data_IF_954321394327
#
_entry.id   IF_954321394327
#
_cell.length_a   1.000
_cell.length_b   1.000
_cell.length_c   1.000
_cell.angle_alpha   90.00
_cell.angle_beta   90.00
_cell.angle_gamma   90.00
#
_symmetry.space_group_name_H-M   'P 1'
#
loop_
_entity.id
_entity.type
_entity.pdbx_description
1 polymer ?
#
# COMPACT_ATOMS: atom_id res chain seq x y z
N UNK A 1 -2.25 -26.27 -8.25
CA UNK A 1 -2.18 -25.21 -7.79
C UNK A 1 -2.26 -25.31 -6.18
N UNK A 2 -1.12 -25.19 -5.31
CA UNK A 2 -1.11 -25.68 -4.20
C UNK A 2 -1.54 -24.57 -3.40
N UNK A 3 -2.70 -24.70 -2.65
CA UNK A 3 -3.36 -23.69 -1.57
C UNK A 3 -2.05 -23.53 -0.87
N UNK A 4 -1.71 -22.11 -0.90
CA UNK A 4 -1.43 -21.89 0.67
C UNK A 4 -2.28 -21.91 1.94
N UNK A 5 -2.30 -23.00 2.46
CA UNK A 5 -2.94 -23.64 3.44
C UNK A 5 -3.19 -23.11 5.17
N UNK A 6 -2.60 -21.96 5.48
CA UNK A 6 -2.37 -21.44 6.01
C UNK A 6 -2.99 -20.36 6.76
N UNK A 7 -2.39 -19.41 5.42
CA UNK A 7 -3.02 -17.90 5.79
C UNK A 7 -4.29 -17.70 5.98
N UNK A 8 -4.97 -16.87 6.84
CA UNK A 8 -6.31 -16.42 6.67
C UNK A 8 -6.53 -15.49 5.71
N UNK A 9 -7.66 -15.14 4.93
CA UNK A 9 -7.81 -14.37 4.15
C UNK A 9 -7.81 -13.08 5.20
N UNK A 10 -8.59 -13.43 6.01
CA UNK A 10 -8.27 -11.99 7.30
C UNK A 10 -6.90 -11.17 7.02
N UNK A 11 -6.08 -11.72 7.34
CA UNK A 11 -4.40 -11.33 7.99
C UNK A 11 -4.20 -10.51 6.10
N UNK A 12 -4.48 -11.35 5.25
CA UNK A 12 -4.23 -10.57 3.55
C UNK A 12 -5.01 -9.43 3.90
N UNK A 13 -6.23 -9.12 4.39
CA UNK A 13 -6.80 -8.03 4.52
C UNK A 13 -6.53 -7.12 5.54
N UNK A 14 -6.00 -7.90 6.16
CA UNK A 14 -5.39 -6.47 7.32
C UNK A 14 -3.97 -6.44 6.93
N UNK A 15 -3.13 -6.99 6.15
CA UNK A 15 -1.80 -6.34 5.47
C UNK A 15 -2.24 -5.32 4.62
N UNK A 16 -3.36 -5.53 3.74
CA UNK A 16 -3.51 -4.69 2.76
C UNK A 16 -4.06 -3.28 3.44
N UNK A 17 -5.46 -3.52 4.69
CA UNK A 17 -5.20 -2.29 5.21
C UNK A 17 -4.53 -1.34 6.17
N UNK A 18 -3.58 -2.45 6.97
CA UNK A 18 -2.58 -1.96 7.32
C UNK A 18 -1.36 -0.76 6.54
N UNK A 19 -1.48 -1.33 5.33
CA UNK A 19 -0.38 -0.60 3.64
C UNK A 19 -1.44 0.81 3.97
N UNK A 20 -2.47 0.91 3.33
CA UNK A 20 -3.20 1.79 3.05
C UNK A 20 -3.12 2.63 4.27
N UNK A 21 -3.41 2.24 5.46
CA UNK A 21 -3.40 3.16 6.78
C UNK A 21 -1.81 3.99 6.97
N UNK A 22 -0.50 2.83 6.32
CA UNK A 22 0.47 3.82 6.67
C UNK A 22 0.63 4.80 5.80
N UNK A 23 0.21 4.71 4.42
CA UNK A 23 0.01 5.25 3.80
C UNK A 23 -0.50 6.91 3.86
N UNK A 24 -1.79 6.66 4.29
CA UNK A 24 -2.77 8.03 4.45
C UNK A 24 -2.15 8.20 5.52
N UNK A 25 -1.84 7.76 6.56
CA UNK A 25 -1.30 8.22 7.94
C UNK A 25 -2.00 8.21 9.00
N UNK A 26 -2.83 7.08 9.20
CA UNK A 26 -4.42 6.78 9.99
C UNK A 26 -3.85 5.67 10.95
N UNK A 27 -4.16 5.64 11.67
CA UNK A 27 -3.93 3.64 12.66
C UNK A 27 -5.94 3.05 12.27
N UNK A 28 -6.22 2.33 11.90
CA UNK A 28 -7.02 1.01 11.97
C UNK A 28 -7.58 0.43 13.07
N UNK A 29 -8.53 0.16 13.63
CA UNK A 29 -9.05 -0.25 14.84
C UNK A 29 -9.67 -1.56 14.05
N UNK A 30 -9.32 -2.94 14.49
CA UNK A 30 -10.62 -3.99 13.60
C UNK A 30 -11.14 -4.82 14.86
N UNK A 31 -12.58 -4.75 14.92
CA UNK A 31 -13.04 -5.30 16.40
C UNK A 31 -13.19 -6.76 15.76
N UNK A 32 -13.33 -7.75 16.49
CA UNK A 32 -13.06 -9.47 15.92
C UNK A 32 -14.65 -9.60 15.06
N UNK A 33 -15.40 -8.44 15.21
CA UNK A 33 -17.00 -8.91 14.37
C UNK A 33 -17.82 -7.51 13.78
N UNK A 34 -16.20 -6.50 13.57
CA UNK A 34 -16.82 -5.42 13.09
C UNK A 34 -15.59 -4.58 12.62
N UNK A 35 -15.17 -5.75 11.42
CA UNK A 35 -13.94 -5.47 10.59
C UNK A 35 -14.08 -4.62 9.36
N UNK A 36 -13.07 -4.15 8.54
CA UNK A 36 -13.48 -3.84 7.21
C UNK A 36 -13.63 -4.43 6.19
N UNK A 37 -14.41 -4.10 5.22
CA UNK A 37 -14.83 -5.23 4.61
C UNK A 37 -14.08 -5.25 3.05
N UNK A 38 -13.54 -6.00 2.19
CA UNK A 38 -12.71 -5.58 1.19
C UNK A 38 -13.24 -4.90 0.33
N UNK A 39 -14.39 -4.62 -0.20
CA UNK A 39 -14.70 -3.24 -0.95
C UNK A 39 -14.14 -1.94 -0.30
N UNK A 40 -14.38 -1.69 1.40
CA UNK A 40 -13.80 -0.77 2.23
C UNK A 40 -12.36 -0.10 1.80
N UNK A 41 -11.43 -1.74 1.71
CA UNK A 41 -9.97 -1.51 1.81
C UNK A 41 -9.34 -1.43 0.61
N UNK A 42 -10.00 -2.01 -0.51
CA UNK A 42 -9.68 -1.47 -1.97
C UNK A 42 -10.18 -0.02 -1.99
N UNK A 43 -10.79 0.54 -1.56
CA UNK A 43 -11.36 2.20 -1.40
C UNK A 43 -9.95 2.86 -0.70
N UNK A 44 -9.16 1.96 0.46
CA UNK A 44 -8.47 2.93 1.15
C UNK A 44 -7.26 2.52 0.09
N UNK A 45 -6.96 1.39 -0.15
CA UNK A 45 -5.78 1.38 -0.96
C UNK A 45 -5.86 2.10 -2.59
N UNK A 46 -7.29 2.49 -2.92
CA UNK A 46 -7.22 3.41 -4.36
C UNK A 46 -7.01 4.70 -2.98
N UNK A 47 -7.24 5.33 -2.19
CA UNK A 47 -7.29 6.86 -2.10
C UNK A 47 -5.36 7.05 -1.57
N UNK A 48 -4.18 5.89 -0.89
CA UNK A 48 -3.53 5.50 -0.79
C UNK A 48 -2.83 5.38 -1.97
N UNK A 49 -2.91 4.92 -3.26
CA UNK A 49 -2.28 4.90 -4.53
C UNK A 49 -2.49 6.03 -5.02
N UNK A 50 -3.76 6.90 -5.23
CA UNK A 50 -3.86 8.18 -5.60
C UNK A 50 -2.79 9.77 -5.39
N UNK A 51 -3.08 9.12 -3.53
CA UNK A 51 -2.15 10.11 -2.81
C UNK A 51 -0.83 10.20 -3.28
N UNK A 52 -0.50 8.92 -3.73
CA UNK A 52 1.03 8.97 -4.08
C UNK A 52 1.46 9.35 -5.25
N UNK A 53 0.27 9.05 -6.14
CA UNK A 53 0.12 9.25 -7.79
C UNK A 53 0.42 10.82 -7.76
N UNK A 54 -0.34 11.75 -7.19
CA UNK A 54 -0.47 13.37 -6.87
C UNK A 54 0.59 13.67 -5.80
N UNK A 55 1.89 12.92 -5.56
CA UNK A 55 2.93 13.56 -5.04
C UNK A 55 3.91 13.16 -5.93
N UNK A 56 3.91 12.35 -6.57
CA UNK A 56 5.09 11.70 -7.91
C UNK A 56 4.54 12.97 -8.87
N UNK A 57 3.42 13.40 -9.33
CA UNK A 57 3.36 13.85 -10.39
C UNK A 57 3.79 15.56 -10.05
N UNK A 58 3.38 16.40 -8.94
CA UNK A 58 3.66 17.44 -8.02
C UNK A 58 5.18 17.25 -8.48
N UNK A 59 6.44 15.98 -7.73
CA UNK A 59 7.53 16.28 -8.30
C UNK A 59 7.95 16.47 -9.72
N UNK A 60 7.38 16.06 -10.54
CA UNK A 60 7.90 16.74 -12.06
C UNK A 60 7.16 18.01 -12.55
N UNK A 61 6.37 18.41 -11.89
CA UNK A 61 6.02 19.82 -11.50
C UNK A 61 6.95 20.45 -11.20
N UNK A 62 7.74 20.26 -10.08
CA UNK A 62 8.67 20.87 -9.20
C UNK A 62 9.74 21.19 -10.35
N UNK A 63 10.34 19.86 -10.38
CA UNK A 63 11.44 19.95 -11.89
C UNK A 63 11.35 20.64 -13.01
N UNK A 64 9.78 20.69 -13.70
CA UNK A 64 9.53 21.62 -14.54
C UNK A 64 9.54 22.97 -14.37
N UNK A 65 9.09 23.50 -13.03
CA UNK A 65 9.19 24.91 -12.40
C UNK A 65 10.25 25.28 -11.82
N UNK A 66 11.25 24.62 -11.10
CA UNK A 66 12.55 24.76 -10.70
C UNK A 66 13.17 25.52 -12.42
N UNK A 67 13.31 24.74 -13.16
CA UNK A 67 13.41 24.54 -14.73
C UNK A 67 13.33 26.31 -15.38
N UNK A 68 11.99 26.45 -15.62
CA UNK A 68 11.60 27.68 -15.75
C UNK A 68 11.94 29.14 -15.02
N UNK A 69 12.01 28.74 -13.40
CA UNK A 69 12.90 29.96 -12.95
C UNK A 69 14.29 30.19 -12.63
N UNK A 70 14.95 29.24 -13.87
CA UNK A 70 16.66 29.15 -13.98
C UNK A 70 16.89 28.73 -12.18
N UNK A 71 16.29 27.70 -11.47
CA UNK A 71 16.94 27.43 -10.35
C UNK A 71 17.95 27.05 -10.30
N UNK A 72 19.03 26.92 -9.02
CA UNK A 72 20.47 26.14 -9.45
C UNK A 72 19.82 25.31 -9.19
N UNK A 73 20.04 24.13 -9.92
CA UNK A 73 19.42 22.54 -9.66
C UNK A 73 21.08 21.89 -8.96
N UNK A 74 22.06 22.53 -8.72
CA UNK A 74 23.13 21.66 -8.50
C UNK A 74 23.33 21.76 -6.81
N UNK A 75 22.38 22.58 -6.53
CA UNK A 75 22.41 23.31 -4.95
C UNK A 75 21.35 22.36 -4.60
N UNK A 76 20.24 21.53 -4.83
CA UNK A 76 19.43 20.42 -4.37
C UNK A 76 19.81 19.47 -3.68
N UNK A 77 19.55 19.12 -2.44
CA UNK A 77 20.47 17.72 -2.05
C UNK A 77 19.18 16.52 -2.82
N UNK A 78 17.95 16.84 -2.64
CA UNK A 78 17.43 15.60 -3.32
C UNK A 78 15.87 15.88 -4.04
N UNK A 79 15.39 15.15 -4.52
CA UNK A 79 14.28 15.45 -5.03
C UNK A 79 12.94 15.74 -3.90
N UNK A 80 13.19 15.87 -3.16
CA UNK A 80 12.19 15.91 -1.51
C UNK A 80 12.35 17.72 -1.16
N UNK A 81 13.45 18.03 -1.20
CA UNK A 81 13.91 19.63 -1.68
C UNK A 81 13.13 20.02 -2.87
N UNK A 82 13.17 20.30 -3.62
CA UNK A 82 12.76 20.07 -4.96
C UNK A 82 11.18 20.63 -4.68
N UNK A 83 10.26 19.39 -4.19
CA UNK A 83 9.57 18.93 -4.12
C UNK A 83 8.51 20.20 -3.21
N UNK A 84 9.49 19.81 -1.63
CA UNK A 84 8.63 20.86 -0.86
C UNK A 84 9.08 22.55 -0.86
N UNK A 85 10.04 22.60 -2.41
CA UNK A 85 9.87 24.03 -2.15
C UNK A 85 8.83 24.87 -3.16
N UNK A 86 8.47 23.69 -3.90
CA UNK A 86 7.65 23.92 -5.41
C UNK A 86 6.08 23.81 -4.83
N UNK A 87 6.13 22.85 -3.33
CA UNK A 87 4.69 22.82 -2.98
C UNK A 87 4.32 23.66 -2.14
N UNK A 88 5.60 24.33 -1.16
CA UNK A 88 5.42 25.32 -0.20
C UNK A 88 5.14 26.64 -0.92
N UNK A 89 5.60 26.90 -2.27
CA UNK A 89 5.45 28.51 -3.04
C UNK A 89 3.67 28.20 -3.40
N UNK A 90 3.41 26.64 -4.16
CA UNK A 90 2.17 27.14 -4.93
C UNK A 90 1.17 26.91 -3.80
N UNK A 91 1.28 26.01 -2.80
CA UNK A 91 0.08 26.02 -1.94
C UNK A 91 0.08 27.07 -0.97
N UNK A 92 1.25 27.44 -0.44
CA UNK A 92 1.19 29.36 -0.21
C UNK A 92 0.54 30.11 -0.94
N UNK A 93 0.40 30.22 -1.86
CA UNK A 93 -0.58 31.08 -2.54
C UNK A 93 -1.82 31.05 -2.19
N UNK A 94 -2.00 29.76 -2.16
CA UNK A 94 -3.75 29.52 -2.31
C UNK A 94 -4.03 28.88 -0.73
N UNK A 95 -3.40 29.59 0.21
CA UNK A 95 -3.52 29.78 1.84
C UNK A 95 -3.31 28.52 2.60
N UNK A 96 -2.49 27.47 1.96
CA UNK A 96 -2.40 27.00 2.77
C UNK A 96 -1.72 27.14 4.14
N UNK A 97 -1.37 26.44 5.24
CA UNK A 97 -0.23 26.51 5.96
C UNK A 97 1.17 26.37 5.54
N UNK A 98 1.93 26.95 5.32
CA UNK A 98 3.33 26.84 4.69
C UNK A 98 3.90 25.83 6.15
N UNK A 99 4.40 26.33 7.38
CA UNK A 99 4.58 25.58 8.38
C UNK A 99 4.49 24.53 8.58
N UNK A 100 3.09 23.90 8.20
CA UNK A 100 2.62 22.61 8.50
C UNK A 100 3.17 21.68 6.76
N UNK A 101 3.10 22.82 5.81
CA UNK A 101 4.00 21.70 4.52
C UNK A 101 4.75 21.80 5.04
N UNK A 102 5.92 22.41 5.44
CA UNK A 102 7.69 21.95 5.37
C UNK A 102 7.33 21.14 6.59
N UNK A 103 6.54 20.63 7.65
CA UNK A 103 7.25 20.23 8.72
C UNK A 103 6.16 19.06 9.01
N UNK A 104 4.94 18.62 8.36
CA UNK A 104 4.23 17.44 8.03
C UNK A 104 4.08 17.06 6.78
N UNK A 105 4.76 16.12 6.26
CA UNK A 105 4.66 15.56 5.13
C UNK A 105 3.33 14.50 4.88
N UNK A 106 2.56 14.45 5.87
CA UNK A 106 1.28 13.69 5.73
C UNK A 106 0.25 15.14 5.00
N UNK A 107 0.19 15.97 5.85
CA UNK A 107 -0.52 17.21 5.18
C UNK A 107 0.20 18.19 4.30
N UNK A 108 1.77 18.09 3.74
CA UNK A 108 1.57 18.54 2.58
C UNK A 108 1.21 17.33 1.44
N UNK A 109 1.60 15.63 1.90
CA UNK A 109 0.68 14.80 0.61
C UNK A 109 -1.06 15.00 0.53
N UNK A 110 -1.39 15.01 1.31
CA UNK A 110 -2.83 15.52 1.12
C UNK A 110 -3.38 17.19 0.72
N UNK A 111 -2.59 17.55 0.79
CA UNK A 111 -3.16 19.06 -0.01
C UNK A 111 -2.85 19.11 -1.24
N UNK A 112 -1.31 18.65 -1.54
CA UNK A 112 -1.32 18.12 -2.81
C UNK A 112 -2.42 17.59 -3.67
N UNK A 113 -2.55 16.15 -2.98
CA UNK A 113 -3.68 15.51 -4.13
C UNK A 113 -5.34 16.15 -3.82
N UNK A 114 -5.21 16.99 -2.83
CA UNK A 114 -6.65 17.50 -3.28
C UNK A 114 -6.80 18.70 -4.37
N UNK A 115 -5.73 18.94 -4.68
CA UNK A 115 -5.24 20.04 -5.35
C UNK A 115 -5.31 19.66 -6.52
N UNK A 116 -4.59 18.63 -6.88
CA UNK A 116 -4.25 17.80 -7.85
C UNK A 116 -5.54 16.99 -8.43
N UNK A 117 -6.32 16.79 -7.59
CA UNK A 117 -7.92 16.41 -8.01
C UNK A 117 -8.86 17.38 -8.48
N UNK A 118 -8.84 18.65 -7.31
CA UNK A 118 -10.00 20.28 -8.10
C UNK A 118 -9.11 20.04 -9.65
N UNK A 119 -7.90 20.53 -10.17
CA UNK A 119 -7.55 20.43 -11.41
C UNK A 119 -8.25 19.54 -12.47
N UNK A 120 -8.35 18.51 -12.26
CA UNK A 120 -9.48 17.87 -12.58
C UNK A 120 -10.47 17.49 -13.53
N UNK A 121 -11.41 18.80 -12.67
CA UNK A 121 -12.95 18.96 -12.74
C UNK A 121 -13.51 17.88 -11.53
N UNK A 122 -12.75 17.22 -10.38
CA UNK A 122 -13.61 16.32 -9.50
C UNK A 122 -13.20 17.20 -8.50
N UNK A 123 -14.35 16.86 -7.09
CA UNK A 123 -14.37 17.29 -6.07
C UNK A 123 -13.80 16.73 -5.06
N UNK A 124 -12.88 17.02 -4.68
CA UNK A 124 -11.40 16.35 -3.71
C UNK A 124 -12.40 15.91 -2.45
N UNK A 125 -13.15 16.43 -1.65
CA UNK A 125 -14.27 16.15 -0.47
C UNK A 125 -15.21 14.43 -0.81
N UNK A 126 -14.90 14.74 -1.78
CA UNK A 126 -15.35 13.09 -2.35
C UNK A 126 -14.43 11.74 -2.43
N UNK A 127 -13.61 12.65 -2.19
CA UNK A 127 -12.21 11.38 -2.71
C UNK A 127 -11.53 11.38 -0.98
N UNK A 128 -11.83 12.60 -0.32
CA UNK A 128 -10.56 12.69 0.77
C UNK A 128 -11.15 13.57 1.38
N UNK A 129 -12.50 13.33 2.23
CA UNK A 129 -13.46 13.75 2.95
C UNK A 129 -12.95 14.42 4.45
N UNK A 130 -12.70 16.01 4.20
CA UNK A 130 -12.27 16.44 5.83
C UNK A 130 -12.97 16.01 7.31
N UNK A 131 -14.12 15.53 7.25
CA UNK A 131 -14.61 15.09 8.25
C UNK A 131 -14.56 14.06 8.51
N UNK A 132 -13.90 12.91 7.77
CA UNK A 132 -13.65 11.60 8.00
C UNK A 132 -13.55 10.64 9.43
N UNK A 133 -13.00 11.40 9.96
CA UNK A 133 -13.21 11.20 11.53
C UNK A 133 -14.30 10.87 12.43
N UNK A 134 -15.79 11.47 11.64
CA UNK A 134 -16.68 11.77 12.32
C UNK A 134 -17.71 10.76 11.55
N UNK A 135 -17.75 10.76 10.23
CA UNK A 135 -18.64 10.03 9.33
C UNK A 135 -18.89 9.10 9.86
N UNK A 136 -20.45 8.37 9.46
CA UNK A 136 -21.19 7.15 10.11
C UNK A 136 -20.83 6.29 8.75
N UNK A 137 -20.40 4.78 9.09
CA UNK A 137 -19.86 3.98 7.85
C UNK A 137 -20.82 3.76 6.55
N UNK A 138 -22.03 3.98 7.06
CA UNK A 138 -22.27 4.22 5.61
C UNK A 138 -22.72 5.22 4.94
N UNK A 139 -22.07 6.58 5.51
CA UNK A 139 -22.16 7.49 4.50
C UNK A 139 -20.74 7.46 3.73
N UNK A 140 -20.17 6.66 4.60
CA UNK A 140 -18.95 6.54 3.26
C UNK A 140 -19.11 5.75 1.84
N UNK A 141 -20.39 4.65 1.65
CA UNK A 141 -20.11 3.99 0.47
C UNK A 141 -20.41 4.63 -0.44
N UNK A 142 -20.69 6.38 -0.56
CA UNK A 142 -20.75 7.07 -1.91
C UNK A 142 -18.77 7.16 -2.19
N UNK A 143 -18.45 7.83 -1.39
CA UNK A 143 -16.77 8.21 -1.12
C UNK A 143 -16.17 6.92 -1.67
N UNK A 144 -16.49 5.72 -1.05
CA UNK A 144 -15.49 4.25 -1.72
C UNK A 144 -15.56 3.83 -3.07
N UNK A 145 -16.99 3.95 -3.60
CA UNK A 145 -17.36 3.84 -4.81
C UNK A 145 -16.50 5.00 -5.73
N UNK A 146 -16.18 6.00 -5.20
CA UNK A 146 -15.93 7.36 -6.26
C UNK A 146 -14.32 7.19 -6.16
N UNK A 147 -13.93 7.00 -4.58
CA UNK A 147 -12.31 6.39 -4.49
C UNK A 147 -12.22 5.67 -5.86
N UNK A 148 -12.15 4.13 -5.63
CA UNK A 148 -12.17 2.97 -6.76
C UNK A 148 -11.89 3.32 -7.86
N UNK A 149 -13.28 3.72 -8.29
CA UNK A 149 -13.69 4.68 -9.84
C UNK A 149 -12.01 5.28 -10.51
N UNK A 150 -12.37 6.63 -9.38
CA UNK A 150 -11.17 7.62 -9.69
C UNK A 150 -9.62 6.25 -9.88
N UNK A 151 -9.19 5.82 -9.10
CA UNK A 151 -7.78 4.85 -8.87
C UNK A 151 -8.37 4.26 -10.20
N UNK A 152 -9.10 3.60 -10.06
CA UNK A 152 -9.50 2.52 -11.55
C UNK A 152 -8.86 3.35 -12.80
N UNK A 153 -9.71 4.44 -13.29
CA UNK A 153 -9.63 5.65 -14.12
C UNK A 153 -8.06 6.10 -14.59
N UNK A 154 -7.64 6.64 -13.39
CA UNK A 154 -6.20 7.59 -13.37
C UNK A 154 -4.77 6.37 -13.80
N UNK A 155 -5.27 5.04 -13.16
CA UNK A 155 -4.09 3.88 -12.78
C UNK A 155 -4.01 3.37 -14.76
N UNK A 156 -5.87 3.77 -15.40
CA UNK A 156 -5.64 3.04 -16.98
C UNK A 156 -4.84 4.00 -17.47
N UNK A 157 -5.39 5.10 -17.49
CA UNK A 157 -4.92 6.32 -18.45
C UNK A 157 -3.04 6.51 -18.14
N UNK A 158 -2.56 6.20 -16.75
CA UNK A 158 -1.31 6.17 -16.52
C UNK A 158 -0.87 4.56 -17.35
N UNK A 159 -0.94 4.11 -17.46
CA UNK A 159 -0.39 2.74 -17.93
C UNK A 159 -0.68 2.70 -19.75
N UNK A 160 -1.78 3.46 -20.13
CA UNK A 160 -1.78 3.69 -21.42
C UNK A 160 -0.53 4.69 -21.40
N UNK A 161 -0.12 5.63 -20.80
CA UNK A 161 0.91 6.78 -21.38
C UNK A 161 2.45 5.99 -21.29
N UNK A 162 2.65 5.32 -20.20
CA UNK A 162 3.93 4.43 -19.77
C UNK A 162 4.11 3.34 -20.92
N UNK A 163 3.32 2.97 -20.89
CA UNK A 163 3.05 1.65 -21.65
C UNK A 163 2.97 1.72 -23.30
N UNK A 164 2.38 2.66 -23.95
CA UNK A 164 1.93 3.01 -24.82
C UNK A 164 2.36 1.73 -26.51
N UNK A 165 3.72 2.01 -26.62
CA UNK A 165 4.05 0.96 -27.37
C UNK A 165 4.11 -0.31 -26.91
N UNK A 166 4.28 -0.98 -26.19
CA UNK A 166 3.54 -2.08 -25.53
C UNK A 166 2.69 -3.22 -25.62
N UNK A 167 1.75 -2.17 -25.56
CA UNK A 167 0.33 -2.54 -25.15
C UNK A 167 -0.77 -2.78 -26.66
N UNK A 168 -0.93 -3.88 -27.06
CA UNK A 168 -2.29 -4.18 -27.47
C UNK A 168 -3.16 -3.13 -28.12
N UNK A 169 -3.45 -2.73 -29.11
CA UNK A 169 -4.33 -1.72 -29.90
C UNK A 169 -5.81 -2.13 -29.33
N UNK A 170 -5.80 -3.44 -28.68
CA UNK A 170 -7.75 -3.51 -28.11
C UNK A 170 -7.87 -3.33 -26.55
N UNK A 171 -6.33 -3.09 -26.04
CA UNK A 171 -6.56 -2.28 -24.60
C UNK A 171 -6.57 -0.95 -24.46
N UNK A 172 -6.34 -0.41 -25.68
CA UNK A 172 -6.54 1.23 -26.07
C UNK A 172 -7.60 1.97 -26.05
N UNK A 173 -8.61 1.73 -24.52
CA UNK A 173 -9.77 2.18 -24.38
C UNK A 173 -9.75 3.80 -23.59
N UNK A 174 -10.35 4.14 -24.00
CA UNK A 174 -10.60 5.99 -23.62
C UNK A 174 -11.46 5.34 -21.93
N UNK A 175 -10.60 5.24 -20.50
CA UNK A 175 -10.80 5.48 -19.12
C UNK A 175 -12.24 6.42 -18.99
N UNK A 176 -12.11 7.45 -19.41
CA UNK A 176 -12.82 8.47 -19.24
C UNK A 176 -14.59 7.83 -19.22
N UNK A 177 -14.79 7.26 -20.70
CA UNK A 177 -15.78 7.12 -21.27
C UNK A 177 -16.24 5.36 -20.71
N UNK A 178 -15.48 4.47 -20.52
CA UNK A 178 -15.45 2.83 -20.38
C UNK A 178 -16.24 2.59 -19.34
N UNK A 179 -17.16 1.84 -18.45
CA UNK A 179 -17.51 1.53 -17.84
C UNK A 179 -16.31 0.71 -16.79
N UNK A 180 -16.48 0.89 -15.08
CA UNK A 180 -15.25 0.63 -14.62
C UNK A 180 -15.28 -1.14 -14.59
N UNK A 181 -16.44 -1.58 -14.36
CA UNK A 181 -16.25 -3.06 -14.75
C UNK A 181 -15.24 -3.81 -15.94
N UNK A 182 -15.51 -2.94 -17.03
CA UNK A 182 -14.89 -3.15 -18.33
C UNK A 182 -13.53 -3.05 -17.82
N UNK A 183 -13.24 -1.73 -17.16
CA UNK A 183 -11.35 -1.43 -16.84
C UNK A 183 -11.19 -2.16 -16.26
N UNK A 184 -11.54 -2.65 -15.16
CA UNK A 184 -11.28 -4.09 -14.24
C UNK A 184 -10.70 -4.59 -15.37
N UNK A 185 -11.55 -5.76 -16.13
CA UNK A 185 -11.24 -6.92 -16.71
C UNK A 185 -9.75 -6.90 -17.85
N UNK A 186 -10.14 -5.35 -18.19
CA UNK A 186 -8.50 -4.79 -18.96
C UNK A 186 -7.51 -5.15 -18.41
N UNK A 187 -7.51 -4.32 -17.33
CA UNK A 187 -6.47 -3.86 -16.26
C UNK A 187 -5.91 -5.32 -15.77
N UNK A 188 -6.36 -6.46 -15.37
CA UNK A 188 -5.94 -7.91 -15.23
C UNK A 188 -5.11 -8.40 -16.57
N UNK A 189 -5.87 -7.98 -18.23
CA UNK A 189 -4.86 -8.28 -19.00
C UNK A 189 -3.53 -7.36 -18.90
N UNK A 190 -3.73 -5.71 -18.38
CA UNK A 190 -2.07 -5.52 -18.45
C UNK A 190 -1.24 -5.63 -18.08
N UNK A 191 -1.53 -6.02 -16.56
CA UNK A 191 -1.27 -6.18 -15.19
C UNK A 191 -0.21 -7.81 -16.10
N UNK A 192 -0.86 -8.64 -16.57
CA UNK A 192 -0.30 -9.88 -17.18
C UNK A 192 1.13 -9.48 -18.22
N UNK A 193 0.95 -8.45 -18.85
CA UNK A 193 2.09 -7.93 -20.15
C UNK A 193 3.04 -6.80 -19.44
N UNK A 194 2.55 -6.47 -18.34
CA UNK A 194 3.53 -5.02 -17.63
C UNK A 194 4.11 -5.37 -16.47
N UNK A 195 3.94 -6.36 -15.75
CA UNK A 195 3.51 -6.98 -14.10
C UNK A 195 3.35 -5.90 -13.42
N UNK A 196 2.58 -4.94 -13.47
CA UNK A 196 2.12 -3.69 -12.76
C UNK A 196 0.54 -4.31 -12.24
N UNK A 197 0.13 -4.35 -11.01
CA UNK A 197 -1.32 -4.90 -11.21
C UNK A 197 -1.95 -3.49 -10.66
N UNK A 198 -3.05 -3.43 -10.68
CA UNK A 198 -4.02 -2.50 -10.04
C UNK A 198 -4.15 -2.22 -8.85
N UNK A 199 -3.75 -0.72 -8.36
CA UNK A 199 -3.54 -0.86 -6.69
C UNK A 199 -4.85 -1.34 -5.88
N UNK A 200 -5.53 -1.20 -6.58
CA UNK A 200 -7.02 -1.85 -5.58
C UNK A 200 -6.77 -3.20 -4.81
N UNK A 201 -5.97 -4.24 -5.26
CA UNK A 201 -5.31 -5.40 -5.04
C UNK A 201 -4.81 -5.58 -4.20
N UNK A 202 -3.97 -4.54 -3.79
CA UNK A 202 -2.84 -4.79 -2.73
C UNK A 202 -1.70 -5.55 -3.14
N UNK A 203 -1.74 -5.74 -4.26
CA UNK A 203 -0.29 -6.57 -4.41
C UNK A 203 1.15 -5.31 -5.49
N UNK A 204 1.94 -5.81 -5.31
CA UNK A 204 3.01 -5.24 -6.24
C UNK A 204 4.05 -5.90 -6.75
N UNK A 205 4.80 -5.29 -7.64
CA UNK A 205 5.69 -6.08 -8.91
C UNK A 205 7.18 -6.24 -7.73
N UNK A 206 7.79 -7.15 -7.08
CA UNK A 206 8.58 -7.39 -6.64
C UNK A 206 9.97 -7.65 -7.62
N UNK A 207 11.07 -7.51 -6.92
CA UNK A 207 12.22 -7.93 -7.59
C UNK A 207 12.69 -8.70 -6.86
N UNK A 208 13.35 -10.48 -7.28
CA UNK A 208 14.11 -11.14 -6.65
C UNK A 208 15.60 -10.71 -6.53
N UNK A 209 15.61 -10.51 -5.24
CA UNK A 209 17.37 -9.79 -4.59
C UNK A 209 18.61 -11.00 -4.55
N UNK A 210 18.48 -11.82 -4.87
CA UNK A 210 19.12 -13.05 -5.89
C UNK A 210 19.65 -12.46 -7.14
N UNK A 211 18.78 -12.82 -7.85
CA UNK A 211 19.21 -12.52 -9.25
C UNK A 211 18.77 -11.33 -9.97
N UNK A 212 18.21 -10.24 -9.83
CA UNK A 212 17.88 -9.26 -9.74
C UNK A 212 16.39 -9.15 -10.84
N UNK A 213 16.00 -9.89 -11.40
CA UNK A 213 14.84 -10.52 -12.28
C UNK A 213 13.33 -9.96 -11.39
N UNK A 214 12.21 -9.37 -11.90
CA UNK A 214 10.79 -9.61 -11.70
C UNK A 214 10.52 -10.80 -10.76
N UNK A 215 9.54 -10.97 -10.04
CA UNK A 215 8.65 -12.23 -10.11
C UNK A 215 7.55 -12.14 -10.84
N UNK A 216 6.90 -13.42 -11.28
CA UNK A 216 6.23 -14.04 -12.59
C UNK A 216 5.29 -13.01 -12.59
N UNK A 217 4.99 -13.18 -11.01
CA UNK A 217 2.99 -13.03 -10.84
C UNK A 217 3.00 -11.40 -9.32
N UNK A 218 2.29 -10.55 -9.21
CA UNK A 218 2.51 -9.52 -8.49
C UNK A 218 2.20 -10.07 -7.19
N UNK A 219 2.60 -10.07 -6.10
CA UNK A 219 2.61 -10.14 -4.71
C UNK A 219 2.13 -9.01 -3.54
N UNK A 220 1.33 -9.76 -2.77
CA UNK A 220 0.56 -8.42 -2.00
C UNK A 220 1.86 -8.21 -0.93
N UNK A 221 2.22 -6.79 -0.47
CA UNK A 221 2.88 -6.23 0.23
C UNK A 221 2.33 -5.41 0.86
N UNK A 222 2.17 -5.52 2.21
CA UNK A 222 1.61 -4.39 2.70
C UNK A 222 2.37 -4.45 4.49
N UNK A 223 1.56 -4.24 5.31
CA UNK A 223 1.82 -4.00 7.35
C UNK A 223 1.46 -5.09 7.84
N UNK A 224 1.37 -5.92 8.61
CA UNK A 224 1.24 -6.41 9.07
C UNK A 224 1.50 -6.12 10.80
N UNK A 225 0.50 -6.85 11.74
CA UNK A 225 0.93 -6.87 13.16
C UNK A 225 1.37 -7.90 13.59
N UNK A 226 2.64 -8.49 13.99
CA UNK A 226 3.21 -10.05 13.87
C UNK A 226 3.50 -9.66 15.60
N UNK A 227 2.71 -10.72 16.04
CA UNK A 227 3.31 -10.97 17.43
C UNK A 227 4.22 -12.59 17.77
N UNK A 228 5.36 -12.62 18.16
CA UNK A 228 6.04 -13.55 19.01
C UNK A 228 5.56 -14.18 20.00
N UNK A 229 5.02 -15.36 19.98
CA UNK A 229 4.55 -16.25 20.86
C UNK A 229 5.66 -16.68 21.45
N UNK A 230 5.13 -16.76 23.30
CA UNK A 230 6.45 -17.31 24.82
C UNK A 230 7.36 -18.50 23.84
N UNK A 231 7.08 -19.70 22.91
CA UNK A 231 7.38 -20.68 22.88
C UNK A 231 8.62 -20.86 22.08
N UNK A 232 9.50 -20.58 22.68
CA UNK A 232 11.10 -20.23 22.17
C UNK A 232 11.32 -21.65 21.64
N UNK A 233 12.66 -22.10 20.93
CA UNK A 233 12.97 -23.19 20.29
C UNK A 233 14.03 -23.42 21.47
N UNK A 234 14.62 -22.66 22.49
CA UNK A 234 15.75 -22.95 23.51
C UNK A 234 14.78 -23.72 24.43
N UNK A 235 13.47 -23.33 24.93
CA UNK A 235 12.81 -24.07 25.54
C UNK A 235 12.81 -25.78 25.53
N UNK A 236 12.38 -25.87 23.86
CA UNK A 236 12.35 -27.43 22.88
C UNK A 236 13.42 -28.06 23.10
N UNK A 237 14.39 -27.64 22.86
CA UNK A 237 15.89 -28.57 22.07
C UNK A 237 16.09 -28.99 23.84
N UNK A 238 16.37 -29.91 23.74
CA UNK A 238 17.04 -31.21 24.67
C UNK A 238 17.52 -32.11 23.95
N UNK A 239 18.76 -32.45 24.71
CA UNK A 239 20.03 -33.37 23.96
C UNK A 239 20.37 -34.42 25.05
N UNK A 240 20.30 -35.52 25.32
CA UNK A 240 20.86 -36.65 26.30
C UNK A 240 21.69 -37.52 25.67
N UNK A 241 23.09 -37.78 26.36
CA UNK A 241 24.04 -38.65 25.80
C UNK A 241 23.49 -39.43 27.01
N UNK A 242 24.17 -39.97 28.31
CA UNK A 242 23.94 -40.53 29.57
C UNK A 242 23.02 -39.45 30.77
N UNK A 243 22.02 -40.35 31.61
CA UNK A 243 21.28 -39.63 32.48
C UNK A 243 20.89 -40.76 33.58
N UNK A 244 20.00 -40.08 34.24
CA UNK A 244 19.60 -40.53 35.58
C UNK A 244 18.33 -41.55 34.95
N UNK A 245 18.36 -43.05 35.71
CA UNK A 245 17.38 -43.95 35.48
C UNK A 245 16.42 -44.38 36.21
N UNK A 246 15.17 -44.61 36.20
CA UNK A 246 14.28 -45.44 37.13
C UNK A 246 14.37 -46.49 37.76
N UNK A 247 14.34 -46.21 39.41
CA UNK A 247 15.26 -47.67 40.07
C UNK A 247 13.95 -49.10 39.85
N UNK A 248 12.91 -48.80 39.53
CA UNK A 248 12.21 -49.92 39.17
C UNK A 248 11.98 -50.76 37.87
N UNK A 249 11.99 -49.40 37.06
CA UNK A 249 11.88 -49.80 35.41
C UNK A 249 13.12 -49.99 34.69
N UNK A 250 14.53 -49.67 35.42
CA UNK A 250 15.72 -49.27 34.59
C UNK A 250 15.64 -48.40 33.48
N UNK A 251 14.69 -47.81 33.26
CA UNK A 251 14.43 -46.41 32.20
C UNK A 251 14.57 -45.28 32.05
N UNK A 252 15.41 -45.02 31.46
CA UNK A 252 15.71 -43.58 31.30
C UNK A 252 14.39 -42.60 31.59
N UNK A 253 15.03 -41.80 32.77
CA UNK A 253 13.57 -40.67 33.06
C UNK A 253 13.47 -40.03 31.97
N UNK A 254 11.53 -39.51 31.95
CA UNK A 254 11.61 -38.47 30.98
C UNK A 254 11.06 -36.98 31.44
N UNK A 255 11.42 -36.28 30.76
CA UNK A 255 11.14 -35.02 30.31
C UNK A 255 12.58 -34.41 30.55
N UNK A 256 12.78 -32.61 30.50
CA UNK A 256 14.10 -31.60 30.16
C UNK A 256 14.38 -31.76 32.01
N UNK A 257 13.87 -31.47 32.60
CA UNK A 257 13.79 -31.01 33.86
C UNK A 257 14.91 -32.19 34.39
N UNK A 258 14.77 -33.15 34.11
CA UNK A 258 15.38 -34.38 34.70
C UNK A 258 16.73 -35.30 34.46
N UNK A 259 17.14 -34.47 33.25
CA UNK A 259 17.61 -34.86 31.75
C UNK A 259 17.11 -36.41 31.21
N UNK A 260 16.04 -35.99 31.13
CA UNK A 260 15.07 -37.55 30.50
C UNK A 260 15.69 -37.96 28.85
N UNK A 261 15.26 -38.93 28.56
CA UNK A 261 15.14 -39.59 27.39
C UNK A 261 13.59 -38.75 26.79
N UNK A 262 13.86 -38.70 25.34
CA UNK A 262 12.17 -39.33 24.78
C UNK A 262 11.51 -40.39 24.99
N UNK A 263 10.44 -40.00 24.81
CA UNK A 263 9.62 -41.55 25.12
C UNK A 263 9.15 -41.97 23.86
#
# INVERSE_FOLDING_TARGET
>A
LGVPGRMNIGQVLETHLGWAAHRLGFRAITPVFDGANEREISAELARAWLLGRAWDVAADWAWDWLTEIEYDLESLEDENEARRLFVTGWLGEEGYDIEQLETDLQYARWSVAREWIRGRDQDPDLLFPENHETMRKLDWIPHNEAAIETCVREWYSFMLDKYDEVLPKDLKVDPLKADVAELETLANRITTLTHEPLPILGKEMLIDGKTGRPFDQPVTVGILHMLKLAHLVEDKAHARSTGPYSLVTQQPLGGKAQFGGQR
#
